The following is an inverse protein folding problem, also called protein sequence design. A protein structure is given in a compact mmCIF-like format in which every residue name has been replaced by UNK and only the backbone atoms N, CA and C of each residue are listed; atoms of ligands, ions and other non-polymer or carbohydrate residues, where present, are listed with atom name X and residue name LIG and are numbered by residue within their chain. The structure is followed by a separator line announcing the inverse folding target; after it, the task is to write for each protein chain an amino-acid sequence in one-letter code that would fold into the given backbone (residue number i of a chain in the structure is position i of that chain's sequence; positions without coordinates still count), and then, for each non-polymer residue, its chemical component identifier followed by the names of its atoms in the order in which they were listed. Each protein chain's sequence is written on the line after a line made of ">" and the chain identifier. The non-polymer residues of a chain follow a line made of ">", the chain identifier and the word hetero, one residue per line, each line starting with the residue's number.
data_IF_943905906602
#
_entry.id   IF_943905906602
#
_cell.length_a   1.000
_cell.length_b   1.000
_cell.length_c   1.000
_cell.angle_alpha   90.00
_cell.angle_beta   90.00
_cell.angle_gamma   90.00
#
_symmetry.space_group_name_H-M   'P 1'
#
loop_
_entity.id
_entity.type
_entity.pdbx_description
1 polymer ?
#
# COMPACT_ATOMS: atom_id res chain seq x y z
N UNK A 1 -46.36 16.83 42.14
CA UNK A 1 -44.79 16.29 42.62
C UNK A 1 -45.49 14.39 41.58
N UNK A 2 -46.52 14.27 41.48
CA UNK A 2 -46.82 13.05 40.87
C UNK A 2 -47.03 12.77 39.19
N UNK A 3 -46.80 13.98 38.70
CA UNK A 3 -47.34 14.51 37.50
C UNK A 3 -45.88 14.30 36.62
N UNK A 4 -45.39 15.14 37.38
CA UNK A 4 -43.24 15.33 36.92
C UNK A 4 -42.86 14.29 36.32
N UNK A 5 -43.11 13.31 37.56
CA UNK A 5 -42.27 11.96 37.71
C UNK A 5 -42.71 11.13 36.46
N UNK A 6 -43.88 11.23 35.80
CA UNK A 6 -44.38 10.39 34.50
C UNK A 6 -44.02 11.00 33.20
N UNK A 7 -44.05 12.24 33.36
CA UNK A 7 -43.55 12.90 32.39
C UNK A 7 -42.08 13.10 31.67
N UNK A 8 -40.74 12.58 33.13
CA UNK A 8 -39.19 12.25 33.06
C UNK A 8 -39.47 11.21 32.53
N UNK A 9 -39.90 10.20 32.64
CA UNK A 9 -39.95 8.31 32.73
C UNK A 9 -40.92 8.35 31.20
N UNK A 10 -41.80 9.20 30.86
CA UNK A 10 -42.04 8.89 28.96
C UNK A 10 -41.07 9.68 28.41
N UNK A 11 -40.08 10.69 28.96
CA UNK A 11 -38.78 11.26 27.63
C UNK A 11 -37.87 10.14 28.39
N UNK A 12 -37.71 9.69 28.66
CA UNK A 12 -36.07 8.51 29.07
C UNK A 12 -37.11 7.78 28.19
N UNK A 13 -38.00 6.60 28.05
CA UNK A 13 -38.24 6.21 27.20
C UNK A 13 -38.46 6.44 25.91
N UNK A 14 -38.46 7.52 25.33
CA UNK A 14 -38.49 8.03 24.16
C UNK A 14 -37.25 8.23 23.55
N UNK A 15 -36.29 8.38 24.61
CA UNK A 15 -34.74 8.63 24.06
C UNK A 15 -34.15 7.55 23.91
N UNK A 16 -34.85 6.12 24.23
CA UNK A 16 -34.06 4.89 23.95
C UNK A 16 -34.75 4.27 22.63
N UNK A 17 -35.96 4.81 22.22
CA UNK A 17 -36.45 4.63 20.61
C UNK A 17 -35.68 5.39 19.73
N UNK A 18 -34.65 6.31 19.69
CA UNK A 18 -33.80 6.35 18.82
C UNK A 18 -32.93 5.65 17.97
N UNK A 19 -33.08 5.25 16.77
CA UNK A 19 -32.31 4.09 16.39
C UNK A 19 -30.77 4.29 16.08
N UNK A 20 -29.90 4.14 17.48
CA UNK A 20 -28.73 4.71 17.54
C UNK A 20 -28.42 3.50 16.21
N UNK A 21 -27.67 4.10 15.05
CA UNK A 21 -27.14 3.33 14.15
C UNK A 21 -25.58 3.33 14.68
N UNK A 22 -25.73 1.67 15.39
CA UNK A 22 -24.78 0.68 15.84
C UNK A 22 -23.61 0.78 14.21
N UNK A 23 -22.91 1.60 14.25
CA UNK A 23 -22.06 1.08 13.28
C UNK A 23 -21.45 -0.62 13.58
N UNK A 24 -21.90 -1.58 13.30
CA UNK A 24 -21.47 -3.11 13.19
C UNK A 24 -20.31 -2.86 13.18
N UNK A 25 -18.70 -2.99 13.80
CA UNK A 25 -17.44 -3.59 13.36
C UNK A 25 -17.88 -4.50 11.88
N UNK A 26 -16.88 -4.32 10.93
CA UNK A 26 -17.33 -4.91 10.12
C UNK A 26 -16.67 -6.11 10.68
N UNK A 27 -17.44 -7.25 10.11
CA UNK A 27 -16.94 -8.79 10.42
C UNK A 27 -15.74 -8.98 9.35
N UNK A 28 -15.79 -10.25 9.32
CA UNK A 28 -14.55 -10.91 8.79
C UNK A 28 -15.57 -11.25 7.47
N UNK A 29 -15.09 -10.82 6.30
CA UNK A 29 -15.76 -11.48 4.47
C UNK A 29 -16.63 -10.23 4.56
N UNK A 30 -16.67 -8.67 5.20
CA UNK A 30 -17.61 -7.90 4.68
C UNK A 30 -16.34 -7.14 3.89
N UNK A 31 -17.16 -6.72 2.54
CA UNK A 31 -16.55 -6.03 1.83
C UNK A 31 -16.98 -4.39 2.20
N UNK A 32 -16.15 -3.62 1.79
CA UNK A 32 -16.44 -2.17 1.28
C UNK A 32 -15.78 -1.74 0.37
N UNK A 33 -16.49 -1.03 -0.79
CA UNK A 33 -16.29 -0.47 -1.85
C UNK A 33 -15.73 1.17 -1.64
N UNK A 34 -14.68 1.81 -2.12
CA UNK A 34 -14.20 3.07 -2.51
C UNK A 34 -14.24 3.23 -3.89
N UNK A 35 -14.94 4.42 -4.92
CA UNK A 35 -15.34 4.56 -5.86
C UNK A 35 -14.50 6.10 -6.21
N UNK A 36 -13.93 6.25 -7.31
CA UNK A 36 -13.42 7.49 -7.22
C UNK A 36 -14.89 8.40 -7.52
N UNK A 37 -14.28 9.72 -7.17
CA UNK A 37 -15.75 10.64 -7.20
C UNK A 37 -15.95 10.92 -8.95
N UNK A 38 -15.02 11.00 -9.62
CA UNK A 38 -15.23 11.43 -11.07
C UNK A 38 -15.90 10.38 -11.82
N UNK A 39 -15.90 9.12 -11.77
CA UNK A 39 -17.06 7.98 -12.40
C UNK A 39 -18.32 8.46 -12.79
N UNK A 40 -18.41 8.04 -14.37
CA UNK A 40 -19.97 8.05 -14.62
C UNK A 40 -20.79 7.21 -13.78
N UNK A 41 -21.99 7.44 -13.78
CA UNK A 41 -23.11 6.33 -13.05
C UNK A 41 -22.77 4.97 -13.88
N UNK A 42 -22.69 4.98 -15.25
CA UNK A 42 -22.39 3.39 -15.89
C UNK A 42 -20.86 3.14 -15.54
N UNK A 43 -19.99 3.66 -15.56
CA UNK A 43 -18.73 3.48 -14.99
C UNK A 43 -18.69 2.76 -13.65
N UNK A 44 -19.47 3.32 -12.59
CA UNK A 44 -19.74 3.02 -11.22
C UNK A 44 -20.48 2.04 -11.18
N UNK A 45 -21.55 1.63 -12.19
CA UNK A 45 -22.15 0.28 -12.01
C UNK A 45 -21.43 -0.79 -12.77
N UNK A 46 -20.38 -0.41 -13.84
CA UNK A 46 -19.91 -1.80 -14.08
C UNK A 46 -18.48 -1.81 -12.40
N UNK A 47 -18.35 -1.10 -12.85
CA UNK A 47 -16.70 -1.93 -11.65
C UNK A 47 -17.72 -2.26 -10.46
N UNK A 48 -18.70 -1.37 -9.80
CA UNK A 48 -19.53 -2.92 -8.89
C UNK A 48 -20.20 -3.96 -8.98
N UNK A 49 -20.01 -4.12 -10.51
CA UNK A 49 -20.36 -5.61 -11.02
C UNK A 49 -19.41 -6.43 -11.29
N UNK A 50 -18.11 -5.56 -11.34
CA UNK A 50 -16.70 -6.43 -11.87
C UNK A 50 -16.10 -6.60 -10.37
N UNK A 51 -16.40 -5.89 -9.45
CA UNK A 51 -15.92 -6.46 -7.83
C UNK A 51 -17.04 -7.47 -7.53
N UNK A 52 -17.98 -8.24 -8.08
CA UNK A 52 -18.90 -8.56 -7.54
C UNK A 52 -19.30 -8.08 -6.03
N UNK A 53 -19.79 -6.87 -5.90
CA UNK A 53 -20.02 -6.64 -4.91
C UNK A 53 -21.68 -6.74 -4.92
N UNK A 54 -21.70 -6.97 -3.56
CA UNK A 54 -23.33 -6.90 -2.77
C UNK A 54 -23.84 -5.97 -3.05
N UNK A 55 -25.87 -6.08 -3.11
CA UNK A 55 -26.09 -5.12 -3.45
C UNK A 55 -26.79 -3.80 -2.25
N UNK A 56 -26.14 -4.71 -1.35
CA UNK A 56 -26.40 -3.67 0.02
C UNK A 56 -24.98 -3.41 0.62
N UNK A 57 -23.80 -3.37 -0.40
CA UNK A 57 -22.09 -2.88 0.00
C UNK A 57 -22.08 -1.45 0.51
N UNK A 58 -21.35 -1.24 1.89
CA UNK A 58 -20.78 0.06 1.94
C UNK A 58 -20.15 0.43 0.42
N UNK A 59 -20.26 2.07 0.28
CA UNK A 59 -19.55 2.67 -0.71
C UNK A 59 -19.46 3.94 -0.37
N UNK A 60 -17.81 3.90 -0.39
CA UNK A 60 -17.22 5.52 0.03
C UNK A 60 -16.79 5.73 -1.47
N UNK A 61 -16.43 7.31 -1.36
CA UNK A 61 -16.19 8.29 -1.88
C UNK A 61 -14.61 8.32 -2.07
N UNK A 62 -13.71 8.58 -3.14
CA UNK A 62 -12.49 9.21 -2.97
C UNK A 62 -12.39 10.21 -3.96
N UNK A 63 -11.67 11.41 -3.60
CA UNK A 63 -12.18 12.14 -4.25
C UNK A 63 -10.78 12.87 -4.91
N UNK A 64 -10.35 13.57 -6.06
CA UNK A 64 -9.21 13.85 -6.67
C UNK A 64 -8.29 14.79 -5.62
N UNK A 65 -9.52 15.74 -4.67
CA UNK A 65 -8.79 17.10 -3.85
C UNK A 65 -8.27 15.64 -2.82
N UNK A 66 -8.56 14.69 -1.93
CA UNK A 66 -7.83 13.74 -1.31
C UNK A 66 -6.70 13.22 -1.82
N UNK A 67 -6.78 12.76 -3.15
CA UNK A 67 -5.31 12.45 -3.96
C UNK A 67 -4.25 13.00 -3.66
N UNK A 68 -4.59 14.59 -4.04
CA UNK A 68 -3.46 15.36 -4.21
C UNK A 68 -3.22 16.24 -2.88
N UNK A 69 -3.98 16.02 -1.97
CA UNK A 69 -3.69 15.97 -0.28
C UNK A 69 -2.14 15.13 0.34
N UNK A 70 -2.58 13.84 0.12
CA UNK A 70 -1.86 12.71 0.40
C UNK A 70 0.01 12.48 -0.75
N UNK A 71 -0.82 13.08 -1.37
CA UNK A 71 0.42 12.64 -2.95
C UNK A 71 0.98 13.91 -3.42
N UNK A 72 0.48 15.14 -3.56
CA UNK A 72 1.07 16.78 -3.89
C UNK A 72 2.04 17.02 -3.37
N UNK A 73 3.14 16.60 -2.09
CA UNK A 73 4.07 16.99 -2.06
C UNK A 73 5.59 16.05 -2.89
N UNK A 74 4.64 15.16 -2.87
CA UNK A 74 5.79 13.85 -3.64
C UNK A 74 5.67 13.69 -5.30
N UNK A 75 4.79 14.08 -5.71
CA UNK A 75 4.79 13.52 -7.78
C UNK A 75 4.34 15.03 -8.12
N UNK A 76 4.46 15.18 -9.25
CA UNK A 76 4.31 15.97 -9.77
C UNK A 76 2.71 15.68 -10.01
N UNK A 77 1.88 16.70 -10.01
CA UNK A 77 0.44 17.11 -10.32
C UNK A 77 0.14 16.47 -11.50
N UNK A 78 0.94 16.26 -12.64
CA UNK A 78 0.29 15.75 -13.66
C UNK A 78 0.39 14.15 -13.45
N UNK A 79 0.84 13.33 -12.60
CA UNK A 79 0.67 12.22 -12.31
C UNK A 79 -0.16 12.19 -11.68
N UNK A 80 -0.73 12.58 -10.38
CA UNK A 80 -1.84 12.10 -9.82
C UNK A 80 -3.25 12.92 -10.82
N UNK A 81 -2.84 13.55 -11.78
CA UNK A 81 -3.56 14.03 -13.02
C UNK A 81 -5.22 14.63 -12.08
N UNK A 82 -6.27 15.42 -13.28
CA UNK A 82 -6.94 15.79 -12.46
C UNK A 82 -8.65 15.33 -11.96
N UNK A 83 -8.46 13.82 -12.30
CA UNK A 83 -9.79 12.88 -11.78
C UNK A 83 -9.60 11.79 -11.19
N UNK A 84 -10.17 11.54 -9.93
CA UNK A 84 -10.85 10.37 -8.99
C UNK A 84 -11.07 9.72 -10.18
N UNK A 85 -10.70 8.42 -10.62
CA UNK A 85 -11.42 7.38 -11.58
C UNK A 85 -10.98 5.72 -10.69
N UNK A 86 -10.09 5.32 -10.17
CA UNK A 86 -9.69 4.31 -9.85
C UNK A 86 -10.81 4.17 -8.72
N UNK A 87 -11.01 2.76 -8.67
CA UNK A 87 -11.55 2.37 -7.26
C UNK A 87 -10.85 1.05 -6.61
N UNK A 88 -11.68 0.74 -5.59
CA UNK A 88 -10.55 -0.44 -4.93
C UNK A 88 -11.86 -0.95 -3.64
N UNK A 89 -12.08 -2.11 -3.53
CA UNK A 89 -12.63 -2.64 -2.75
C UNK A 89 -11.84 -3.97 -2.05
N UNK A 90 -11.93 -3.81 -0.58
CA UNK A 90 -11.31 -4.32 0.62
C UNK A 90 -12.44 -5.19 1.09
N UNK A 91 -11.87 -6.13 1.39
CA UNK A 91 -12.48 -7.49 2.26
C UNK A 91 -11.95 -7.91 3.17
N UNK A 92 -12.13 -7.18 4.78
CA UNK A 92 -11.57 -8.08 5.84
C UNK A 92 -11.30 -10.13 5.70
N UNK A 93 -10.47 -9.79 5.91
CA UNK A 93 -9.96 -11.86 6.17
C UNK A 93 -9.50 -12.26 7.58
N UNK A 94 -9.52 -13.60 8.01
CA UNK A 94 -9.10 -13.88 9.03
C UNK A 94 -7.30 -13.82 9.24
N UNK A 95 -7.35 -13.17 10.44
CA UNK A 95 -6.18 -13.31 11.69
C UNK A 95 -5.21 -14.00 10.90
N UNK A 96 -3.62 -13.70 10.43
CA UNK A 96 -2.62 -14.31 9.70
C UNK A 96 -3.03 -14.69 8.35
N UNK A 97 -3.78 -14.39 7.72
CA UNK A 97 -4.28 -14.14 5.85
C UNK A 97 -3.14 -13.40 5.79
N UNK A 98 -2.54 -12.68 6.39
CA UNK A 98 -2.05 -11.28 5.85
C UNK A 98 -2.70 -10.33 4.59
N UNK A 99 -1.80 -9.80 3.38
CA UNK A 99 -2.63 -8.59 2.88
C UNK A 99 -2.46 -9.41 1.07
N UNK A 100 -3.59 -9.13 0.17
CA UNK A 100 -3.46 -10.17 -0.54
C UNK A 100 -4.20 -8.98 -1.78
N UNK A 101 -3.74 -8.55 -2.76
CA UNK A 101 -3.90 -7.58 -3.81
C UNK A 101 -3.81 -8.35 -5.37
N UNK A 102 -5.24 -7.53 -5.92
CA UNK A 102 -5.02 -7.93 -7.62
C UNK A 102 -5.35 -6.81 -8.05
N UNK A 103 -4.84 -6.28 -9.07
CA UNK A 103 -5.22 -5.02 -10.31
C UNK A 103 -5.39 -4.99 -11.19
N UNK A 104 -6.52 -4.03 -11.98
CA UNK A 104 -7.02 -4.15 -13.28
C UNK A 104 -7.03 -3.04 -13.98
N UNK A 105 -6.21 -2.72 -14.50
CA UNK A 105 -6.36 -1.51 -15.80
C UNK A 105 -5.37 -0.39 -14.82
N UNK A 106 -4.46 -0.85 -14.58
CA UNK A 106 -3.23 -0.44 -13.16
C UNK A 106 -2.06 -0.31 -14.23
N UNK A 107 -1.53 0.63 -14.67
CA UNK A 107 -0.19 0.56 -15.32
C UNK A 107 1.04 1.55 -14.83
N UNK A 108 1.02 1.81 -13.48
CA UNK A 108 2.41 2.47 -12.94
C UNK A 108 2.45 1.63 -11.50
N UNK A 109 1.13 1.52 -10.55
CA UNK A 109 1.63 0.98 -9.39
C UNK A 109 1.19 -0.26 -9.53
N UNK A 110 2.05 -1.18 -9.19
CA UNK A 110 2.27 -2.43 -8.99
C UNK A 110 1.16 -3.15 -7.82
N UNK A 111 0.95 -4.17 -7.74
CA UNK A 111 0.10 -5.32 -6.96
C UNK A 111 1.31 -4.84 -5.38
N UNK A 112 2.33 -5.45 -5.58
CA UNK A 112 3.25 -5.93 -4.40
C UNK A 112 3.73 -3.85 -3.56
N UNK A 113 3.62 -3.43 -4.42
CA UNK A 113 3.58 -1.36 -4.50
C UNK A 113 2.75 -1.29 -3.25
N UNK A 114 1.03 -1.37 -3.61
CA UNK A 114 0.18 -1.30 -2.79
C UNK A 114 0.33 -2.36 -1.75
N UNK A 115 0.22 -3.18 -1.49
CA UNK A 115 0.49 -4.58 -1.07
C UNK A 115 1.70 -3.49 0.68
N UNK A 116 2.94 -3.30 0.60
CA UNK A 116 3.82 -2.75 0.77
C UNK A 116 3.48 -1.70 1.32
N UNK A 117 3.17 -0.65 0.80
CA UNK A 117 2.74 0.58 1.27
C UNK A 117 1.27 0.75 2.45
N UNK A 118 0.38 -0.68 2.21
CA UNK A 118 -1.16 -0.57 2.63
C UNK A 118 -0.60 -1.44 4.43
N UNK A 119 0.59 -2.33 4.47
CA UNK A 119 1.16 -3.03 5.67
C UNK A 119 2.46 -1.79 6.13
N UNK A 120 2.43 -0.73 5.56
CA UNK A 120 3.33 0.24 6.29
C UNK A 120 1.99 1.06 6.81
N UNK A 121 1.00 1.41 6.14
CA UNK A 121 -0.41 2.25 6.84
C UNK A 121 -1.34 1.12 8.13
N UNK A 122 -0.43 0.07 7.91
CA UNK A 122 -0.65 -1.20 9.23
C UNK A 122 -2.56 -1.78 8.97
N UNK A 123 -2.55 -1.61 7.45
CA UNK A 123 -3.89 -2.85 7.03
C UNK A 123 -3.45 -4.29 7.37
N UNK A 124 -4.44 -4.95 8.00
CA UNK A 124 -4.03 -6.18 7.95
C UNK A 124 -4.86 -7.24 7.65
N UNK A 125 -4.51 -8.25 7.36
CA UNK A 125 -5.66 -9.53 7.13
C UNK A 125 -6.54 -8.56 5.87
N UNK A 126 -6.58 -8.96 4.51
CA UNK A 126 -7.47 -8.19 3.65
C UNK A 126 -7.02 -8.67 2.59
N UNK A 127 -8.33 -9.02 1.22
CA UNK A 127 -8.24 -9.44 0.04
C UNK A 127 -8.88 -7.72 -0.28
N UNK A 128 -7.83 -7.08 -1.40
CA UNK A 128 -8.28 -6.09 -1.97
C UNK A 128 -8.07 -6.09 -3.64
N UNK A 129 -8.87 -5.87 -3.91
CA UNK A 129 -9.39 -5.53 -5.75
C UNK A 129 -9.06 -4.37 -5.83
N UNK A 130 -8.24 -3.48 -6.78
CA UNK A 130 -7.93 -2.37 -7.55
C UNK A 130 -8.23 -2.19 -8.82
N UNK A 131 -9.01 -1.15 -9.25
CA UNK A 131 -9.64 -1.31 -10.87
C UNK A 131 -9.83 0.40 -11.85
N UNK A 132 -9.37 0.08 -12.90
CA UNK A 132 -10.34 1.60 -12.84
C UNK A 132 -11.12 1.27 -14.70
N UNK A 133 -11.65 2.37 -14.97
CA UNK A 133 -12.54 1.90 -16.56
C UNK A 133 -11.54 2.00 -17.37
N UNK A 134 -10.71 2.63 -17.32
CA UNK A 134 -9.26 2.74 -18.70
C UNK A 134 -8.07 2.57 -17.53
N UNK A 135 -6.73 2.24 -18.46
CA UNK A 135 -5.52 2.30 -17.42
C UNK A 135 -5.31 3.61 -16.98
N UNK A 136 -4.88 3.75 -15.59
CA UNK A 136 -4.59 4.73 -15.02
C UNK A 136 -3.54 4.27 -14.12
N UNK A 137 -2.87 5.34 -13.82
CA UNK A 137 -2.02 5.57 -12.75
C UNK A 137 -2.23 4.63 -11.12
N UNK A 138 -3.30 4.62 -10.63
CA UNK A 138 -3.62 4.06 -9.79
C UNK A 138 -3.46 4.41 -8.33
N UNK A 139 -2.86 5.76 -8.25
CA UNK A 139 -2.46 6.87 -7.02
C UNK A 139 -3.85 6.36 -6.33
N UNK A 140 -4.75 7.27 -6.67
CA UNK A 140 -6.19 7.56 -5.77
C UNK A 140 -6.55 5.41 -5.22
N UNK A 141 -6.26 4.75 -5.55
CA UNK A 141 -6.68 3.34 -5.01
C UNK A 141 -6.04 3.38 -3.48
N UNK A 142 -4.99 3.24 -3.19
CA UNK A 142 -4.71 3.46 -1.87
C UNK A 142 -5.18 4.02 -1.07
N UNK A 143 -5.19 5.58 -1.51
CA UNK A 143 -6.03 6.64 -0.24
C UNK A 143 -7.73 5.89 0.00
N UNK A 144 -8.25 5.20 -0.98
CA UNK A 144 -9.38 4.63 -1.03
C UNK A 144 -9.86 3.21 -0.01
N UNK A 145 -9.00 2.38 -0.54
CA UNK A 145 -8.20 1.11 0.43
C UNK A 145 -8.13 1.65 1.78
N UNK A 146 -6.84 2.66 2.24
CA UNK A 146 -6.91 3.03 3.46
C UNK A 146 -8.21 3.91 4.42
N UNK A 147 -8.87 4.27 3.55
CA UNK A 147 -10.39 4.76 4.06
C UNK A 147 -11.30 3.96 4.32
N UNK A 148 -11.13 2.92 3.86
CA UNK A 148 -12.04 1.62 3.63
C UNK A 148 -11.90 1.07 4.67
N UNK A 149 -10.66 0.95 5.36
CA UNK A 149 -10.01 -0.17 5.91
C UNK A 149 -10.05 0.45 7.42
N UNK A 150 -9.95 1.96 7.82
CA UNK A 150 -10.24 2.52 8.75
C UNK A 150 -11.62 2.85 9.42
N UNK A 151 -12.73 2.94 8.15
CA UNK A 151 -14.02 2.56 8.59
C UNK A 151 -14.24 0.21 8.91
N UNK A 152 -14.08 -0.27 8.20
CA UNK A 152 -14.37 -1.63 8.73
C UNK A 152 -13.87 -1.76 9.91
N UNK A 153 -12.01 -0.81 9.90
CA UNK A 153 -11.74 -1.71 11.54
C UNK A 153 -12.14 -1.06 12.93
N UNK A 154 -13.21 -0.04 12.67
CA UNK A 154 -12.72 1.37 13.83
C UNK A 154 -11.71 1.51 14.32
N UNK A 155 -10.32 1.74 13.39
CA UNK A 155 -9.21 2.28 13.66
C UNK A 155 -8.98 3.13 13.08
N UNK A 156 -8.19 4.13 13.73
CA UNK A 156 -7.87 5.86 13.29
C UNK A 156 -6.29 5.15 12.46
N UNK A 157 -5.65 5.42 11.16
CA UNK A 157 -4.31 5.73 10.87
C UNK A 157 -4.16 7.45 11.33
N UNK A 158 -3.01 7.02 11.50
CA UNK A 158 -2.44 9.15 11.64
C UNK A 158 -1.91 9.42 10.41
N UNK A 159 -2.49 10.88 9.87
CA UNK A 159 -2.25 10.89 8.81
C UNK A 159 -0.50 11.14 8.68
N UNK A 160 0.16 10.97 9.41
CA UNK A 160 2.09 10.78 8.94
C UNK A 160 2.17 9.83 8.70
N UNK A 161 1.29 8.56 9.10
CA UNK A 161 1.57 7.58 8.39
C UNK A 161 0.50 6.84 7.26
N UNK A 162 -0.09 7.81 6.95
CA UNK A 162 -1.00 7.56 5.46
C UNK A 162 -0.09 8.17 4.36
N UNK A 163 0.54 10.16 4.70
CA UNK A 163 1.44 9.98 3.69
C UNK A 163 2.65 9.27 3.89
N UNK A 164 3.41 8.83 4.76
CA UNK A 164 4.48 7.76 4.56
C UNK A 164 4.28 6.50 3.35
N UNK A 165 2.96 6.08 3.61
CA UNK A 165 2.11 5.30 3.02
C UNK A 165 2.20 5.37 1.46
N UNK A 166 2.14 6.53 1.30
CA UNK A 166 1.63 7.12 0.25
C UNK A 166 3.02 7.57 -0.78
N UNK A 167 3.71 7.92 -0.04
CA UNK A 167 5.47 8.52 -0.21
C UNK A 167 6.30 7.32 -0.36
N UNK A 168 6.03 5.98 0.16
CA UNK A 168 6.75 4.65 0.05
C UNK A 168 6.25 4.34 -1.22
N UNK A 169 5.28 4.07 -1.72
CA UNK A 169 4.33 3.56 -3.00
C UNK A 169 4.58 4.56 -4.17
N UNK A 170 4.68 5.92 -3.81
CA UNK A 170 5.44 6.39 -4.90
C UNK A 170 7.02 6.25 -5.53
N UNK A 171 7.63 6.13 -4.30
CA UNK A 171 9.11 6.29 -4.50
C UNK A 171 9.65 5.18 -4.95
N UNK A 172 8.68 3.56 -4.59
CA UNK A 172 8.49 2.68 -5.46
C UNK A 172 8.70 2.72 -6.80
N UNK A 173 7.70 3.26 -7.42
CA UNK A 173 7.35 3.53 -8.68
C UNK A 173 8.31 4.40 -9.93
N UNK A 174 8.82 5.42 -8.82
CA UNK A 174 9.78 6.16 -9.56
C UNK A 174 11.06 5.70 -9.46
N UNK A 175 11.50 4.76 -8.61
CA UNK A 175 12.36 3.58 -8.77
C UNK A 175 12.65 2.62 -9.97
N UNK A 176 10.99 2.19 -9.88
CA UNK A 176 10.35 1.36 -10.42
C UNK A 176 10.74 1.61 -12.36
N UNK A 177 10.52 3.10 -12.55
CA UNK A 177 10.67 3.81 -13.94
C UNK A 177 12.15 3.73 -14.32
N UNK A 178 13.57 3.89 -13.54
CA UNK A 178 14.69 3.89 -13.12
C UNK A 178 15.38 2.29 -13.73
N UNK A 179 15.38 1.42 -12.72
CA UNK A 179 15.66 0.15 -12.57
C UNK A 179 14.60 -1.20 -12.95
N UNK A 180 13.47 -1.37 -13.22
CA UNK A 180 12.31 -2.09 -13.62
C UNK A 180 11.04 -2.06 -12.29
N UNK A 181 9.91 -2.14 -12.89
CA UNK A 181 8.81 -2.09 -11.73
C UNK A 181 8.76 -3.34 -10.62
N UNK A 182 9.76 -4.77 -11.28
CA UNK A 182 9.25 -5.81 -10.24
C UNK A 182 10.53 -5.63 -9.06
N UNK A 183 11.59 -5.16 -10.11
CA UNK A 183 12.84 -5.36 -9.27
C UNK A 183 12.99 -4.17 -7.85
N UNK A 184 12.17 -2.77 -8.37
CA UNK A 184 11.95 -1.79 -7.38
C UNK A 184 11.12 -2.76 -6.20
N UNK A 185 9.98 -3.06 -6.80
CA UNK A 185 8.98 -3.38 -5.36
C UNK A 185 9.82 -4.72 -4.70
N UNK A 186 10.65 -5.79 -4.96
CA UNK A 186 11.51 -6.92 -4.80
C UNK A 186 12.03 -5.88 -3.62
N UNK A 187 13.13 -5.20 -4.18
CA UNK A 187 13.72 -4.57 -2.90
C UNK A 187 13.37 -3.40 -1.76
N UNK A 188 11.99 -2.89 -1.82
CA UNK A 188 11.21 -2.41 -0.58
C UNK A 188 10.83 -3.68 0.04
N UNK A 189 10.35 -4.66 -0.68
CA UNK A 189 9.75 -5.83 0.11
C UNK A 189 11.03 -6.53 1.18
N UNK A 190 11.71 -6.70 0.34
CA UNK A 190 13.50 -7.23 1.06
C UNK A 190 13.98 -6.05 1.69
N UNK A 191 13.53 -4.85 2.00
CA UNK A 191 14.46 -4.00 2.66
C UNK A 191 13.32 -4.05 4.00
N UNK A 192 12.07 -4.20 3.79
CA UNK A 192 11.05 -4.24 4.95
C UNK A 192 11.12 -5.63 5.90
N UNK A 193 11.57 -6.81 5.08
CA UNK A 193 11.55 -7.97 5.51
C UNK A 193 13.03 -8.03 6.71
N UNK A 194 14.15 -7.22 5.95
CA UNK A 194 15.45 -7.32 6.67
C UNK A 194 15.03 -6.22 8.03
N UNK A 195 14.30 -4.78 7.79
CA UNK A 195 13.66 -4.31 8.96
C UNK A 195 12.94 -5.09 9.75
N UNK A 196 11.90 -5.97 9.68
CA UNK A 196 11.13 -6.76 10.59
C UNK A 196 12.11 -7.73 11.88
N UNK A 197 13.17 -8.28 10.61
CA UNK A 197 14.37 -9.44 11.57
C UNK A 197 15.06 -8.59 12.41
N UNK A 198 15.40 -7.55 11.91
CA UNK A 198 16.17 -6.36 12.82
C UNK A 198 15.75 -5.02 12.51
N UNK A 199 15.17 -4.19 13.80
CA UNK A 199 14.60 -3.21 13.38
C UNK A 199 15.87 -2.13 13.56
N UNK A 200 16.22 -1.22 12.49
CA UNK A 200 16.62 -0.54 12.72
C UNK A 200 16.45 0.78 13.73
N UNK A 201 17.94 0.79 14.52
CA UNK A 201 18.33 2.21 16.02
C UNK A 201 19.18 3.00 14.50
N UNK A 202 19.25 3.26 13.78
CA UNK A 202 20.41 4.40 13.43
C UNK A 202 20.01 4.68 11.81
N UNK A 203 19.96 5.63 10.85
CA UNK A 203 20.35 5.60 9.60
C UNK A 203 21.41 5.20 9.30
N UNK A 204 22.74 4.88 9.98
CA UNK A 204 23.78 3.81 9.19
C UNK A 204 23.35 2.74 9.18
N UNK A 205 22.27 2.36 9.90
CA UNK A 205 21.68 0.85 9.95
C UNK A 205 20.75 0.83 9.06
N UNK A 206 20.09 1.81 8.36
CA UNK A 206 18.73 2.01 7.28
C UNK A 206 20.25 1.90 6.22
N UNK A 207 21.16 2.76 5.83
CA UNK A 207 21.59 2.53 4.71
C UNK A 207 22.73 1.12 4.62
N UNK A 208 23.09 -0.18 5.70
CA UNK A 208 23.13 -1.58 5.76
C UNK A 208 22.19 -2.21 5.23
N UNK A 209 20.81 -2.06 5.63
CA UNK A 209 19.89 -2.46 5.27
C UNK A 209 19.40 -2.09 4.03
N UNK A 210 19.47 -1.02 3.08
CA UNK A 210 19.00 -1.14 2.04
C UNK A 210 20.68 -1.43 0.87
N UNK A 211 21.37 -0.92 1.41
CA UNK A 211 22.49 -2.11 0.27
C UNK A 211 22.45 -3.56 0.80
N UNK A 212 22.51 -3.81 2.08
CA UNK A 212 22.59 -5.38 2.20
C UNK A 212 20.95 -6.10 1.28
N UNK A 213 19.75 -5.35 1.04
CA UNK A 213 18.51 -5.82 0.49
C UNK A 213 19.03 -5.78 -0.91
N UNK A 214 20.01 -4.27 -1.49
CA UNK A 214 20.21 -4.48 -2.85
C UNK A 214 21.27 -5.04 -3.48
N UNK A 215 22.31 -5.86 -2.79
CA UNK A 215 23.04 -6.81 -2.67
C UNK A 215 22.57 -8.33 -2.91
N UNK A 216 21.48 -8.42 -2.20
CA UNK A 216 20.99 -10.11 -2.34
C UNK A 216 20.29 -10.44 -3.27
N UNK A 217 19.63 -9.11 -3.95
CA UNK A 217 18.72 -8.73 -5.24
C UNK A 217 19.65 -8.60 -6.40
N UNK A 218 20.99 -8.82 -6.18
CA UNK A 218 22.36 -8.45 -7.25
C UNK A 218 21.84 -6.65 -7.81
N UNK A 219 20.98 -6.25 -7.15
CA UNK A 219 20.56 -4.77 -7.83
C UNK A 219 21.93 -4.18 -7.60
N UNK A 220 22.50 -2.96 -8.47
CA UNK A 220 23.09 -1.91 -8.46
C UNK A 220 22.86 -1.05 -8.90
N UNK A 221 22.48 0.21 -7.27
CA UNK A 221 21.90 1.26 -7.58
C UNK A 221 22.77 2.04 -6.94
N UNK A 222 22.74 3.65 -7.96
CA UNK A 222 23.12 4.98 -7.78
C UNK A 222 23.14 5.22 -6.01
N UNK A 223 24.09 6.39 -5.67
CA UNK A 223 24.18 6.89 -4.77
C UNK A 223 22.61 7.80 -4.61
N UNK A 224 22.17 8.28 -5.83
CA UNK A 224 21.27 8.84 -5.26
C UNK A 224 19.77 7.85 -5.12
N UNK A 225 19.88 6.86 -5.77
CA UNK A 225 18.62 5.94 -5.64
C UNK A 225 18.58 5.29 -4.15
N UNK A 226 19.88 5.21 -3.69
CA UNK A 226 19.92 4.60 -1.91
C UNK A 226 20.00 5.61 -0.99
N UNK A 227 20.09 7.00 -1.43
CA UNK A 227 20.08 8.32 -0.64
C UNK A 227 18.22 8.28 -0.27
N UNK A 228 17.16 8.22 -1.47
CA UNK A 228 15.95 8.02 -1.83
C UNK A 228 15.71 7.05 -0.62
N UNK A 229 15.99 5.75 -0.84
CA UNK A 229 15.29 4.80 -0.34
C UNK A 229 15.84 5.04 1.62
N UNK A 230 17.33 5.30 1.30
CA UNK A 230 17.41 5.98 3.19
C UNK A 230 16.34 7.09 3.68
N UNK A 231 15.79 8.08 3.22
CA UNK A 231 14.89 9.02 3.47
C UNK A 231 14.24 8.29 3.58
N UNK A 232 13.40 7.71 2.55
CA UNK A 232 12.23 7.44 3.07
C UNK A 232 11.83 6.36 4.07
N UNK A 233 13.02 5.35 4.41
CA UNK A 233 13.41 4.33 5.50
C UNK A 233 13.05 5.10 7.24
N UNK A 234 14.24 5.93 6.78
CA UNK A 234 14.24 6.83 7.96
C UNK A 234 12.64 7.34 8.50
N UNK A 235 11.93 8.02 7.89
CA UNK A 235 10.65 8.87 7.93
C UNK A 235 10.17 7.38 8.16
N UNK A 236 9.94 6.45 7.78
CA UNK A 236 9.14 5.29 8.30
C UNK A 236 9.23 4.59 10.00
N UNK A 237 10.66 4.89 9.89
CA UNK A 237 11.38 4.32 11.00
C UNK A 237 10.84 5.09 12.34
N UNK A 238 10.46 6.39 12.14
CA UNK A 238 10.18 7.35 13.02
C UNK A 238 9.18 7.57 13.60
N UNK A 239 7.92 6.88 12.70
CA UNK A 239 6.47 7.08 12.99
C UNK A 239 6.46 5.99 13.49
N UNK A 240 6.96 5.11 14.15
CA UNK A 240 6.91 3.54 15.44
C UNK A 240 6.09 2.64 14.62
N UNK A 241 6.35 2.35 13.28
CA UNK A 241 5.63 1.39 12.69
C UNK A 241 6.46 -0.32 13.30
N UNK A 242 5.32 -1.10 13.92
CA UNK A 242 5.34 -2.22 14.01
C UNK A 242 5.62 -3.20 12.68
N UNK A 243 7.27 -2.82 12.97
CA UNK A 243 7.98 -3.65 11.71
C UNK A 243 7.53 -5.21 11.82
N UNK A 244 7.22 -6.27 12.56
CA UNK A 244 6.76 -7.03 12.99
C UNK A 244 5.69 -7.63 12.44
N UNK A 245 4.67 -6.34 12.80
CA UNK A 245 3.07 -6.87 11.95
C UNK A 245 3.51 -6.43 10.52
N UNK A 246 4.21 -5.81 9.74
CA UNK A 246 4.27 -5.61 8.42
C UNK A 246 4.89 -6.40 8.40
N UNK A 247 6.12 -7.02 8.21
CA UNK A 247 6.46 -8.44 7.84
C UNK A 247 5.67 -9.97 7.64
N UNK A 248 4.64 -9.93 8.64
CA UNK A 248 3.62 -11.00 8.97
C UNK A 248 2.64 -10.59 7.43
N UNK A 249 2.46 -9.38 7.12
CA UNK A 249 1.57 -9.09 6.00
C UNK A 249 2.08 -8.93 4.36
N UNK A 250 3.30 -8.90 4.44
CA UNK A 250 3.88 -9.65 3.05
C UNK A 250 3.89 -10.50 2.18
N UNK A 251 3.42 -11.52 3.07
CA UNK A 251 3.36 -12.63 2.43
C UNK A 251 3.28 -12.87 1.24
N UNK A 252 2.21 -12.63 0.86
CA UNK A 252 2.32 -12.46 -0.71
C UNK A 252 3.13 -11.63 -1.52
N UNK A 253 3.53 -10.80 -1.25
CA UNK A 253 4.49 -9.70 -2.01
C UNK A 253 5.63 -10.85 -1.71
N UNK A 254 5.96 -11.12 -0.60
CA UNK A 254 7.66 -12.42 -0.47
C UNK A 254 7.07 -13.26 -1.37
N UNK A 255 5.78 -14.27 -1.83
CA UNK A 255 5.68 -15.31 -2.21
C UNK A 255 6.18 -15.05 -3.68
N UNK A 256 5.92 -13.58 -4.54
CA UNK A 256 5.80 -13.32 -5.78
C UNK A 256 7.76 -12.86 -5.87
N UNK A 257 8.01 -12.10 -5.05
CA UNK A 257 9.35 -12.14 -4.78
C UNK A 257 10.29 -13.53 -5.32
N UNK A 258 9.99 -14.62 -4.34
CA UNK A 258 10.48 -15.41 -4.51
C UNK A 258 10.15 -16.20 -6.06
N UNK A 259 8.91 -16.01 -6.34
CA UNK A 259 8.92 -16.32 -7.84
C UNK A 259 9.09 -15.83 -8.93
N UNK A 260 9.64 -14.55 -8.63
CA UNK A 260 10.54 -13.57 -9.93
C UNK A 260 11.96 -14.15 -9.77
N UNK A 261 12.55 -14.11 -8.48
CA UNK A 261 13.90 -14.88 -8.81
C UNK A 261 14.13 -16.04 -8.99
N UNK A 262 12.80 -16.88 -9.29
CA UNK A 262 13.02 -18.18 -9.71
C UNK A 262 12.76 -18.16 -11.34
N UNK A 263 11.96 -17.07 -11.72
CA UNK A 263 11.97 -17.07 -13.46
C UNK A 263 13.06 -16.78 -14.41
N UNK A 264 12.90 -16.91 -15.33
CA UNK A 264 13.70 -16.68 -16.58
C UNK A 264 14.21 -15.28 -16.41
N UNK A 265 13.27 -14.35 -16.46
CA UNK A 265 13.38 -13.23 -16.14
C UNK A 265 14.38 -12.66 -15.07
N UNK A 266 13.85 -12.47 -13.92
CA UNK A 266 14.98 -12.97 -12.26
C UNK A 266 16.19 -13.66 -12.71
N UNK A 267 16.44 -14.68 -12.98
CA UNK A 267 17.66 -15.45 -13.54
C UNK A 267 18.20 -14.50 -14.87
N UNK A 268 18.28 -14.23 -15.97
CA UNK A 268 18.39 -13.39 -16.69
C UNK A 268 19.01 -12.21 -16.31
N UNK A 269 18.61 -11.52 -15.18
CA UNK A 269 18.99 -10.60 -14.39
C UNK A 269 20.17 -10.55 -13.88
N UNK A 270 20.02 -11.56 -12.80
CA UNK A 270 20.83 -12.25 -12.26
C UNK A 270 22.15 -12.21 -12.77
N UNK A 271 22.23 -13.13 -14.07
CA UNK A 271 23.59 -13.60 -14.62
C UNK A 271 23.79 -12.04 -15.46
N UNK A 272 23.02 -11.27 -15.86
CA UNK A 272 23.65 -10.21 -16.42
C UNK A 272 24.51 -9.51 -15.38
N UNK A 273 23.87 -9.45 -14.18
CA UNK A 273 24.62 -8.75 -12.83
C UNK A 273 26.15 -9.48 -12.63
N UNK A 274 26.21 -10.65 -12.75
CA UNK A 274 27.45 -11.75 -12.40
C UNK A 274 28.49 -10.95 -13.51
N UNK A 275 27.69 -11.49 -15.34
CA UNK A 275 28.45 -10.40 -16.12
C UNK A 275 29.13 -9.10 -16.36
N UNK A 276 28.54 -8.05 -15.41
CA UNK A 276 28.71 -6.59 -15.06
C UNK A 276 29.91 -6.86 -13.88
N UNK A 277 29.69 -7.57 -13.00
CA UNK A 277 30.69 -7.56 -11.90
C UNK A 277 31.91 -8.49 -12.69
N UNK A 278 31.81 -9.62 -13.13
CA UNK A 278 33.29 -10.13 -13.64
C UNK A 278 33.79 -8.92 -14.21
N UNK A 279 33.00 -8.49 -15.42
CA UNK A 279 33.69 -7.23 -16.07
C UNK A 279 34.61 -6.29 -14.94
N UNK A 280 33.84 -5.89 -13.86
CA UNK A 280 34.37 -4.83 -13.34
C UNK A 280 35.63 -5.54 -12.46
N UNK A 281 35.35 -7.02 -12.23
CA UNK A 281 36.38 -7.62 -10.97
C UNK A 281 37.56 -7.64 -12.50
N UNK A 282 37.47 -7.93 -13.54
CA UNK A 282 38.49 -8.11 -14.84
C UNK A 282 39.12 -6.27 -14.71
N UNK A 283 38.24 -5.46 -15.26
CA UNK A 283 39.01 -4.25 -15.14
C UNK A 283 39.65 -3.74 -14.14
N UNK A 284 39.23 -4.02 -12.61
CA UNK A 284 40.33 -2.98 -11.75
C UNK A 284 41.73 -4.44 -11.49
N UNK A 285 41.24 -5.53 -12.17
CA UNK A 285 42.33 -6.78 -12.31
C UNK A 285 43.41 -5.77 -13.18
N UNK A 286 42.89 -5.55 -14.42
CA UNK A 286 44.06 -4.98 -15.58
C UNK A 286 44.52 -3.89 -15.04
N UNK A 287 44.03 -3.08 -14.14
CA UNK A 287 44.23 -1.82 -13.84
C UNK A 287 45.30 -1.60 -12.93
N UNK A 288 45.40 -2.81 -12.29
CA UNK A 288 46.77 -3.14 -11.02
C UNK A 288 48.23 -4.57 -11.80
N UNK A 289 47.73 -4.59 -13.17
CA UNK A 289 48.55 -5.61 -14.01
C UNK A 289 49.63 -4.91 -14.99
#
# INVERSE_FOLDING_TARGET
>A
MKSMKKWVIVTILLCMLLPYKAFADAAVGDMIVTLGENLSKEQKSMILSEMKAPDDVEVLTVTNAEEHEYLGDYIASRLIGTKAISSSAITLEEKGTGLKLESKNINWVTDEMYINALATAGVKDATVYVTAPIPVSGTAALTGVIKAYELSSDKVISEDVKQAANEEMVTTAELGDEIGTEEASALVTKIKEKMAENPPATTEDVRKIVESAANDLGLVLNEGQIQSLIDLFNKLKELNIDWNAVGDQLTEAKDKLSNFLESEEGQSFLDKLKDVFNSLIDAIKSFFS
#
